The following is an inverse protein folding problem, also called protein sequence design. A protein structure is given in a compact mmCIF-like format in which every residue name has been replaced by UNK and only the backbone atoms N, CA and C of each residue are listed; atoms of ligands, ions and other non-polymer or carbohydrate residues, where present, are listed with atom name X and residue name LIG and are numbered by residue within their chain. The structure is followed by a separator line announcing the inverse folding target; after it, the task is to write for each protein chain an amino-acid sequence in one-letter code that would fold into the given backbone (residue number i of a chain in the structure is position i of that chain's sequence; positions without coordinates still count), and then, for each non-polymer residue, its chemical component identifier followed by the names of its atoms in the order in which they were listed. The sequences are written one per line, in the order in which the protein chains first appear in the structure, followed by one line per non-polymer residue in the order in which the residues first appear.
data_IF_612800188040
#
_entry.id   IF_612800188040
#
_cell.length_a   1.000
_cell.length_b   1.000
_cell.length_c   1.000
_cell.angle_alpha   90.00
_cell.angle_beta   90.00
_cell.angle_gamma   90.00
#
_symmetry.space_group_name_H-M   'P 1'
#
loop_
_entity.id
_entity.type
_entity.pdbx_description
1 polymer ?
#
# COMPACT_ATOMS: atom_id res chain seq x y z
N UNK A 1 9.28 13.60 -10.61
CA UNK A 1 8.03 12.57 -9.97
C UNK A 1 8.09 11.80 -11.09
N UNK A 2 7.19 12.42 -12.04
CA UNK A 2 6.45 11.79 -13.66
C UNK A 2 7.44 10.55 -14.14
N UNK A 3 8.93 10.99 -14.45
CA UNK A 3 9.49 10.64 -14.83
C UNK A 3 10.16 9.22 -13.48
N UNK A 4 10.02 8.81 -12.55
CA UNK A 4 10.32 8.04 -11.53
C UNK A 4 9.08 7.08 -11.71
N UNK A 5 7.68 7.58 -11.75
CA UNK A 5 6.58 6.83 -11.77
C UNK A 5 6.51 6.24 -13.01
N UNK A 6 7.47 6.88 -14.45
CA UNK A 6 7.27 5.75 -15.82
C UNK A 6 8.76 4.62 -15.55
N UNK A 7 9.94 5.28 -14.97
CA UNK A 7 10.37 3.91 -14.70
C UNK A 7 9.92 3.24 -13.95
N UNK A 8 9.02 3.37 -12.98
CA UNK A 8 8.25 2.21 -11.96
C UNK A 8 7.61 1.50 -13.00
N UNK A 9 6.91 1.92 -13.80
CA UNK A 9 6.07 0.81 -14.73
C UNK A 9 7.03 0.32 -15.69
N UNK A 10 8.29 0.84 -16.11
CA UNK A 10 9.21 -0.05 -17.33
C UNK A 10 9.96 -0.97 -16.22
N UNK A 11 9.50 -1.24 -14.86
CA UNK A 11 9.75 -2.80 -14.20
C UNK A 11 11.60 -1.59 -13.82
N UNK A 12 11.73 -0.58 -13.51
CA UNK A 12 13.22 -0.09 -13.44
C UNK A 12 13.27 0.80 -12.05
N UNK A 13 12.83 -0.39 -11.03
CA UNK A 13 12.47 -0.27 -9.46
C UNK A 13 13.55 0.77 -8.75
N UNK A 14 14.97 0.22 -8.98
CA UNK A 14 16.22 1.27 -8.36
C UNK A 14 16.03 2.32 -8.84
N UNK A 15 15.83 2.51 -10.16
CA UNK A 15 15.53 3.99 -10.87
C UNK A 15 14.72 4.91 -9.86
N UNK A 16 13.71 3.91 -10.16
CA UNK A 16 12.06 5.03 -10.07
C UNK A 16 12.37 4.92 -8.09
N UNK A 17 13.30 4.38 -7.35
CA UNK A 17 13.43 4.63 -6.32
C UNK A 17 13.91 6.15 -6.34
N UNK A 18 15.26 5.92 -6.61
CA UNK A 18 16.61 7.27 -7.21
C UNK A 18 15.64 8.20 -7.51
N UNK A 19 14.66 8.60 -8.35
CA UNK A 19 14.49 9.47 -9.01
C UNK A 19 12.81 9.90 -7.96
N UNK A 20 12.10 8.52 -7.41
CA UNK A 20 10.87 9.44 -6.27
C UNK A 20 11.82 10.25 -5.05
N UNK A 21 12.80 9.14 -4.32
CA UNK A 21 13.78 10.14 -3.29
C UNK A 21 13.95 11.44 -3.83
N UNK A 22 15.16 11.87 -5.11
CA UNK A 22 15.39 12.90 -5.11
C UNK A 22 13.99 14.08 -5.48
N UNK A 23 13.03 13.53 -5.22
CA UNK A 23 11.86 14.26 -5.64
C UNK A 23 11.18 14.78 -4.03
N UNK A 24 11.43 13.73 -3.48
CA UNK A 24 11.23 13.97 -1.83
C UNK A 24 11.82 14.92 -1.25
N UNK A 25 13.31 15.29 -1.81
CA UNK A 25 14.17 15.83 -1.35
C UNK A 25 14.08 17.30 -1.54
N UNK A 26 13.52 17.34 -2.93
CA UNK A 26 12.67 18.66 -3.42
C UNK A 26 11.88 19.45 -3.39
N UNK A 27 10.82 18.55 -2.79
CA UNK A 27 9.29 19.02 -2.34
C UNK A 27 9.15 18.28 -1.16
N UNK A 28 9.81 18.28 -0.03
CA UNK A 28 9.47 17.27 1.06
C UNK A 28 8.00 17.52 1.44
N UNK A 29 7.25 18.79 1.44
CA UNK A 29 5.67 18.78 1.74
C UNK A 29 4.89 18.34 0.99
N UNK A 30 5.48 17.43 -0.24
CA UNK A 30 4.28 17.00 -1.10
C UNK A 30 3.63 15.55 -1.01
N UNK A 31 2.53 15.20 -0.56
CA UNK A 31 1.73 14.28 -0.02
C UNK A 31 1.38 13.45 -1.09
N UNK A 32 1.24 13.77 -2.29
CA UNK A 32 1.39 13.02 -4.07
C UNK A 32 2.67 12.47 -3.98
N UNK A 33 4.35 13.11 -3.65
CA UNK A 33 5.49 12.47 -3.56
C UNK A 33 5.55 11.40 -2.42
N UNK A 34 4.79 11.66 -1.06
CA UNK A 34 4.92 11.21 0.09
C UNK A 34 4.37 9.40 -0.31
N UNK A 35 2.85 9.23 -1.65
CA UNK A 35 2.20 7.92 -1.64
C UNK A 35 2.72 7.55 -2.48
N UNK A 36 3.75 8.19 -3.28
CA UNK A 36 4.43 7.34 -4.14
C UNK A 36 5.53 6.92 -4.17
N UNK A 37 6.25 7.51 -3.18
CA UNK A 37 7.52 6.55 -2.07
C UNK A 37 7.19 5.67 -1.35
N UNK A 38 6.25 5.79 -0.60
CA UNK A 38 5.66 4.65 -0.11
C UNK A 38 5.22 3.25 -0.71
N UNK A 39 4.56 3.76 -2.04
CA UNK A 39 4.25 2.45 -3.02
C UNK A 39 5.65 1.92 -3.56
N UNK A 40 6.10 2.91 -4.02
CA UNK A 40 7.79 2.33 -4.54
C UNK A 40 8.70 1.30 -3.44
N UNK A 41 8.31 1.82 -1.91
CA UNK A 41 8.61 0.72 -0.99
C UNK A 41 8.25 -0.47 -0.82
N UNK A 42 7.05 -0.31 -0.79
CA UNK A 42 5.87 -1.68 -1.23
C UNK A 42 6.54 -2.48 -2.50
N UNK A 43 6.71 -1.78 -3.50
CA UNK A 43 6.79 -3.12 -4.69
C UNK A 43 8.46 -3.29 -4.18
N UNK A 44 9.63 -2.58 -3.82
CA UNK A 44 10.75 -3.11 -3.38
C UNK A 44 10.42 -3.85 -2.45
N UNK A 45 9.81 -4.00 -1.43
CA UNK A 45 9.48 -5.44 -0.27
C UNK A 45 8.86 -6.17 -0.62
N UNK A 46 8.04 -6.27 -1.91
CA UNK A 46 7.09 -7.44 -2.38
C UNK A 46 8.75 -8.38 -3.40
N UNK A 47 9.34 -7.56 -3.81
CA UNK A 47 10.27 -8.58 -4.59
C UNK A 47 11.68 -8.60 -4.30
N UNK A 48 12.50 -8.53 -2.83
CA UNK A 48 13.11 -9.00 -2.38
C UNK A 48 12.98 -10.03 -1.94
N UNK A 49 13.74 -11.08 -1.59
CA UNK A 49 13.97 -12.67 -1.00
C UNK A 49 14.40 -12.29 0.44
N UNK A 50 14.79 -11.55 0.88
CA UNK A 50 15.27 -11.41 1.90
C UNK A 50 14.11 -10.66 3.29
N UNK A 51 13.47 -11.31 3.82
CA UNK A 51 12.27 -10.88 5.13
C UNK A 51 12.79 -9.90 5.73
N UNK A 52 13.95 -9.31 6.33
CA UNK A 52 14.47 -8.60 7.11
C UNK A 52 14.77 -7.13 6.10
N UNK A 53 14.74 -7.29 4.56
CA UNK A 53 14.88 -5.98 3.89
C UNK A 53 13.40 -5.54 3.62
N UNK A 54 12.29 -6.73 3.43
CA UNK A 54 11.33 -6.70 2.98
C UNK A 54 10.67 -5.55 3.80
N UNK A 55 10.49 -6.25 5.06
CA UNK A 55 9.74 -5.54 6.46
C UNK A 55 10.38 -4.33 6.73
N UNK A 56 11.77 -4.44 6.72
CA UNK A 56 12.41 -2.78 6.60
C UNK A 56 11.98 -1.69 5.01
N UNK A 57 11.65 -1.83 4.15
CA UNK A 57 11.22 -1.03 3.45
C UNK A 57 10.07 -1.00 3.58
N UNK A 58 8.36 -2.07 4.09
CA UNK A 58 7.62 -2.13 4.75
C UNK A 58 7.25 -0.97 5.50
N UNK A 59 8.38 -1.09 6.72
CA UNK A 59 7.90 -0.13 8.12
C UNK A 59 8.10 1.16 7.57
N UNK A 60 8.85 1.40 6.98
CA UNK A 60 9.22 2.85 5.87
C UNK A 60 8.08 2.75 5.26
N UNK A 61 7.34 2.30 4.46
CA UNK A 61 6.53 2.45 3.41
C UNK A 61 5.03 3.16 4.89
N UNK A 62 4.97 1.91 5.45
CA UNK A 62 3.86 2.36 6.25
C UNK A 62 4.17 3.46 7.13
N UNK A 63 4.89 4.20 7.97
CA UNK A 63 4.85 5.22 8.59
C UNK A 63 4.47 6.37 7.32
N UNK A 64 5.13 6.58 6.26
CA UNK A 64 4.36 7.65 5.94
C UNK A 64 3.02 7.24 5.30
N UNK A 65 2.56 6.35 4.97
CA UNK A 65 0.90 6.19 4.91
C UNK A 65 0.28 5.87 6.20
N UNK A 66 0.53 5.50 7.23
CA UNK A 66 -0.29 5.75 7.98
C UNK A 66 -0.22 7.45 8.65
N UNK A 67 1.25 8.34 8.44
CA UNK A 67 0.90 9.89 8.75
C UNK A 67 -0.40 10.24 7.79
N UNK A 68 -0.34 9.89 6.30
CA UNK A 68 -1.26 10.34 5.44
C UNK A 68 -2.42 10.30 5.73
N UNK A 69 -2.58 8.89 6.24
CA UNK A 69 -3.91 8.24 7.04
C UNK A 69 -4.64 9.30 7.90
N UNK A 70 -3.78 9.35 8.70
CA UNK A 70 -4.09 10.34 10.09
C UNK A 70 -4.06 11.82 9.72
N UNK A 71 -3.56 12.37 8.57
CA UNK A 71 -4.23 13.67 8.46
C UNK A 71 -5.28 13.79 7.27
N UNK A 72 -6.11 12.53 7.11
CA UNK A 72 -6.76 12.06 6.01
C UNK A 72 -6.64 12.67 4.62
N UNK A 73 -5.53 12.26 4.11
CA UNK A 73 -4.78 12.91 2.84
C UNK A 73 -4.80 11.60 1.90
N UNK A 74 -5.85 11.85 1.17
CA UNK A 74 -6.12 10.93 0.08
C UNK A 74 -5.64 11.50 -1.27
N UNK A 75 -4.76 11.00 -2.41
CA UNK A 75 -4.44 11.16 -3.44
C UNK A 75 -5.16 10.81 -4.79
N UNK A 76 -5.72 11.10 -5.42
CA UNK A 76 -7.13 10.75 -6.26
C UNK A 76 -7.84 9.46 -5.70
N UNK A 77 -7.56 8.55 -6.56
CA UNK A 77 -7.92 7.09 -5.95
C UNK A 77 -6.91 6.11 -4.99
N UNK A 78 -5.86 6.95 -4.65
CA UNK A 78 -4.82 6.09 -3.85
C UNK A 78 -5.40 6.65 -1.64
N UNK A 79 -6.07 5.34 -1.55
CA UNK A 79 -6.22 5.53 -0.33
C UNK A 79 -5.10 5.13 0.55
N UNK A 80 -4.31 5.70 1.65
CA UNK A 80 -3.40 5.71 2.49
C UNK A 80 -3.49 3.80 2.96
N UNK A 81 -4.88 3.60 3.60
CA UNK A 81 -5.03 2.60 4.14
C UNK A 81 -5.77 1.22 3.14
N UNK A 82 -5.58 1.76 1.63
CA UNK A 82 -5.68 0.62 0.63
C UNK A 82 -4.50 0.04 0.50
N UNK A 83 -3.88 1.17 -0.03
CA UNK A 83 -2.28 0.45 -0.56
C UNK A 83 -0.89 -0.33 0.83
N UNK A 84 -1.95 0.48 2.30
CA UNK A 84 -0.86 -0.12 3.19
C UNK A 84 -1.50 -1.99 3.35
N UNK A 85 -3.22 -1.79 3.24
CA UNK A 85 -3.58 -3.54 2.81
C UNK A 85 -3.29 -4.80 2.45
N UNK A 86 -3.22 -3.96 0.71
CA UNK A 86 -2.77 -4.26 -0.11
C UNK A 86 -1.38 -4.98 0.08
N UNK A 87 -0.45 -3.69 0.28
CA UNK A 87 1.27 -4.01 0.29
C UNK A 87 1.61 -4.98 1.71
N UNK A 88 0.91 -4.97 3.05
CA UNK A 88 1.29 -5.50 4.47
C UNK A 88 1.04 -7.20 3.78
N UNK A 89 -0.36 -7.47 3.34
CA UNK A 89 -0.77 -8.72 3.12
C UNK A 89 0.43 -9.59 2.31
N UNK A 90 0.48 -8.31 0.87
CA UNK A 90 1.23 -9.53 0.25
C UNK A 90 2.61 -10.37 0.65
N UNK A 91 3.35 -8.98 1.13
CA UNK A 91 4.38 -9.05 2.03
C UNK A 91 4.69 -10.20 3.16
N UNK A 92 3.77 -10.39 3.94
CA UNK A 92 3.05 -11.29 4.65
C UNK A 92 2.58 -13.08 4.10
N UNK A 93 1.92 -12.65 3.22
CA UNK A 93 1.93 -14.11 2.32
C UNK A 93 2.98 -14.80 1.85
N UNK A 94 3.77 -13.70 1.33
CA UNK A 94 5.45 -14.21 0.86
C UNK A 94 6.01 -14.98 2.19
N UNK A 95 6.38 -14.13 3.12
CA UNK A 95 7.14 -14.81 4.41
C UNK A 95 6.48 -15.20 5.31
N UNK A 96 5.37 -15.12 5.54
CA UNK A 96 5.08 -15.86 6.87
C UNK A 96 3.71 -16.76 6.07
N UNK A 97 3.67 -17.14 5.25
CA UNK A 97 2.29 -17.55 4.90
C UNK A 97 0.77 -17.56 4.27
N UNK A 98 -0.14 -17.98 4.16
CA UNK A 98 -1.47 -17.20 3.77
C UNK A 98 -2.43 -17.75 5.24
N UNK A 99 -2.21 -18.46 6.65
CA UNK A 99 -2.44 -17.97 7.62
C UNK A 99 -2.23 -16.89 8.22
N UNK A 100 -1.02 -16.20 8.15
CA UNK A 100 -0.67 -15.09 8.86
C UNK A 100 -1.55 -14.18 7.95
N UNK A 101 -1.11 -13.96 6.62
CA UNK A 101 -1.92 -12.91 5.65
C UNK A 101 -3.50 -13.22 5.58
N UNK A 102 -4.29 -13.79 6.16
CA UNK A 102 -5.91 -13.92 6.14
C UNK A 102 -5.94 -13.11 7.58
N UNK A 103 -5.11 -13.62 8.77
CA UNK A 103 -5.52 -12.33 9.95
C UNK A 103 -4.65 -10.90 9.82
N UNK A 104 -4.11 -10.58 9.19
CA UNK A 104 -3.61 -9.49 8.74
C UNK A 104 -4.70 -9.19 7.69
N UNK A 105 -5.32 -9.56 7.06
CA UNK A 105 -6.23 -9.15 6.57
C UNK A 105 -7.81 -8.79 7.27
N UNK A 106 -8.04 -9.50 7.62
CA UNK A 106 -8.89 -9.78 8.67
C UNK A 106 -9.07 -8.31 9.76
N UNK A 107 -7.91 -8.36 10.02
CA UNK A 107 -7.83 -6.63 10.49
C UNK A 107 -7.79 -5.29 9.70
N UNK A 108 -7.58 -5.31 8.88
CA UNK A 108 -7.63 -4.40 7.90
C UNK A 108 -8.91 -4.27 7.74
N UNK A 109 -10.14 -5.59 7.23
CA UNK A 109 -11.14 -5.03 6.84
C UNK A 109 -12.37 -4.50 8.12
N UNK A 110 -11.88 -5.26 9.21
CA UNK A 110 -12.47 -4.24 10.39
C UNK A 110 -11.79 -2.62 10.77
N UNK A 111 -10.65 -2.53 10.65
CA UNK A 111 -10.34 -1.41 9.88
C UNK A 111 -11.15 -0.30 9.16
N UNK A 112 -11.20 -0.93 7.80
CA UNK A 112 -12.23 -0.39 6.78
C UNK A 112 -13.85 -0.24 7.31
N UNK A 113 -14.28 -1.38 7.93
CA UNK A 113 -15.08 -1.26 8.46
C UNK A 113 -15.77 0.22 9.34
N UNK A 114 -14.94 0.09 10.57
CA UNK A 114 -14.82 1.15 11.29
C UNK A 114 -14.62 2.38 10.54
N UNK A 115 -13.84 2.56 9.46
CA UNK A 115 -13.61 4.08 8.94
C UNK A 115 -15.04 4.45 8.43
N UNK A 116 -15.22 3.35 7.47
CA UNK A 116 -16.74 3.55 6.84
C UNK A 116 -17.82 4.06 7.36
N UNK A 117 -18.10 3.58 8.25
CA UNK A 117 -19.27 3.72 9.63
C UNK A 117 -19.33 4.97 10.19
N UNK A 118 -17.67 5.84 9.97
CA UNK A 118 -17.96 6.99 10.65
C UNK A 118 -18.24 7.76 9.57
N UNK A 119 -18.05 7.66 8.04
CA UNK A 119 -18.33 8.41 6.99
C UNK A 119 -19.51 9.06 6.87
N UNK A 120 -19.71 10.59 7.06
CA UNK A 120 -21.32 10.81 6.65
C UNK A 120 -21.52 10.84 5.31
N UNK A 121 -21.07 10.56 4.53
CA UNK A 121 -20.96 10.70 3.16
C UNK A 121 -21.00 9.10 2.84
N UNK A 122 -21.48 8.95 1.29
CA UNK A 122 -21.08 7.56 0.67
C UNK A 122 -19.48 7.50 0.19
N UNK A 123 -18.96 6.12 1.21
CA UNK A 123 -18.23 5.52 1.19
C UNK A 123 -17.38 5.51 -0.62
N UNK A 124 -16.13 5.91 -0.71
CA UNK A 124 -15.43 5.81 -2.64
C UNK A 124 -15.66 3.95 -2.44
N UNK A 125 -15.70 4.35 -3.94
CA UNK A 125 -15.59 2.68 -4.41
C UNK A 125 -14.34 1.73 -4.63
N UNK A 126 -13.78 2.37 -4.28
CA UNK A 126 -12.42 1.40 -4.16
C UNK A 126 -11.83 1.26 -2.61
N UNK A 127 -12.27 2.34 -1.95
CA UNK A 127 -12.46 1.71 0.10
C UNK A 127 -13.34 0.42 0.08
N UNK A 128 -14.19 0.57 -0.78
CA UNK A 128 -15.52 -0.30 -0.81
C UNK A 128 -15.13 -1.74 -0.95
N UNK A 129 -14.61 -1.85 -1.98
CA UNK A 129 -14.01 -2.44 -2.78
C UNK A 129 -13.13 -2.83 -2.28
N UNK A 130 -12.03 -2.80 -1.82
CA UNK A 130 -10.61 -3.21 -0.85
C UNK A 130 -11.11 -3.73 0.35
N UNK A 131 -12.48 -3.33 1.04
CA UNK A 131 -12.72 -3.40 2.04
C UNK A 131 -13.48 -5.33 2.15
N UNK A 132 -14.47 -5.19 0.91
CA UNK A 132 -14.94 -6.55 0.34
C UNK A 132 -14.12 -7.68 0.20
N UNK A 133 -12.90 -7.19 -0.63
CA UNK A 133 -12.00 -8.01 -0.62
C UNK A 133 -10.97 -8.70 0.54
N UNK A 134 -10.98 -7.60 1.25
CA UNK A 134 -10.29 -8.69 2.23
C UNK A 134 -11.11 -9.24 2.84
N UNK A 135 -12.37 -9.05 3.06
CA UNK A 135 -13.56 -10.01 3.68
C UNK A 135 -13.50 -11.61 2.60
N UNK A 136 -13.55 -11.15 1.77
CA UNK A 136 -12.99 -12.72 1.00
C UNK A 136 -11.76 -13.49 1.38
N UNK A 137 -10.85 -12.56 0.96
CA UNK A 137 -9.34 -13.39 1.26
C UNK A 137 -9.43 -13.96 2.75
N UNK A 138 -9.81 -13.27 3.95
CA UNK A 138 -9.70 -13.72 5.54
C UNK A 138 -10.62 -14.81 5.33
N UNK A 139 -11.84 -14.68 4.62
CA UNK A 139 -12.86 -16.14 4.58
C UNK A 139 -12.36 -17.51 4.03
N UNK A 140 -11.81 -16.99 3.01
CA UNK A 140 -11.62 -18.24 1.84
C UNK A 140 -10.41 -18.46 1.64
N UNK A 141 -9.08 -17.44 1.74
CA UNK A 141 -8.18 -17.63 1.69
C UNK A 141 -7.80 -17.30 -0.12
N UNK A 142 -8.75 -17.53 -0.85
CA UNK A 142 -8.88 -17.24 -2.31
C UNK A 142 -9.03 -15.32 -2.45
N UNK A 143 -7.87 -15.21 -2.90
CA UNK A 143 -7.40 -14.13 -3.37
C UNK A 143 -6.71 -13.05 -4.31
N UNK A 144 -7.18 -12.45 -5.20
CA UNK A 144 -6.10 -12.14 -6.22
C UNK A 144 -6.15 -10.46 -6.12
N UNK A 145 -5.07 -9.79 -5.38
CA UNK A 145 -4.97 -8.33 -5.73
C UNK A 145 -4.39 -8.47 -6.93
N UNK A 146 -5.40 -6.62 -7.22
CA UNK A 146 -5.00 -6.34 -8.49
C UNK A 146 -3.51 -6.00 -8.88
N UNK A 147 -2.63 -6.51 -9.96
CA UNK A 147 -1.52 -6.86 -9.86
C UNK A 147 -1.45 -5.14 -10.43
N UNK A 148 -0.74 -4.57 -9.02
CA UNK A 148 0.31 -3.15 -9.49
C UNK A 148 0.39 -3.12 -10.62
N UNK A 149 -0.62 -2.07 -11.42
CA UNK A 149 -0.29 -2.22 -12.65
C UNK A 149 1.00 -1.56 -13.48
N UNK A 150 1.38 -3.04 -14.40
CA UNK A 150 2.69 -3.15 -15.32
C UNK A 150 2.50 -1.88 -16.26
#
# INVERSE_FOLDING_TARGET
MQYGLALRGYNHQNQALEKISTAKIAYNDSPQIDHALAQQLIILATRTDSKSIAMSYFRDAQEILVRLENADIHINDGYPIVTLSEGHITIIQKFEGEDAARKIAKEYFHQLERKIAKLTHKANHRIVETKNNLFKYYATGKFRFKKSEN
#
